data_IF_491481751091
#
_entry.id   IF_491481751091
#
_cell.length_a   1.000
_cell.length_b   1.000
_cell.length_c   1.000
_cell.angle_alpha   90.00
_cell.angle_beta   90.00
_cell.angle_gamma   90.00
#
_symmetry.space_group_name_H-M   'P 1'
#
loop_
_entity.id
_entity.type
_entity.pdbx_description
1 polymer ?
#
# COMPACT_ATOMS: atom_id res chain seq x y z
N UNK A 1 -10.01 -36.44 -1.24
CA UNK A 1 -10.01 -35.15 -0.63
C UNK A 1 -9.32 -34.38 -0.50
N UNK A 2 -8.77 -33.33 -1.14
CA UNK A 2 -7.45 -33.11 -1.34
C UNK A 2 -7.13 -32.29 -0.67
N UNK A 3 -6.21 -31.84 -0.01
CA UNK A 3 -5.26 -31.20 1.42
C UNK A 3 -5.57 -29.84 0.53
N UNK A 4 -6.06 -29.23 1.28
CA UNK A 4 -5.79 -27.55 0.37
C UNK A 4 -4.62 -27.06 1.03
N UNK A 5 -3.59 -27.04 -0.06
CA UNK A 5 -2.44 -26.46 0.00
C UNK A 5 -2.22 -25.52 1.21
N UNK A 6 -1.45 -24.90 2.11
CA UNK A 6 -1.66 -24.27 2.72
C UNK A 6 -0.61 -22.67 1.80
N UNK A 7 -1.61 -21.74 1.47
CA UNK A 7 -1.33 -21.00 0.71
C UNK A 7 -0.18 -20.23 1.25
N UNK A 8 0.93 -20.27 1.11
CA UNK A 8 1.89 -19.06 1.68
C UNK A 8 1.94 -17.65 1.22
N UNK A 9 1.52 -16.99 2.09
CA UNK A 9 1.31 -15.00 1.83
C UNK A 9 2.28 -14.46 1.43
N UNK A 10 3.66 -14.97 2.12
CA UNK A 10 5.20 -14.24 2.68
C UNK A 10 5.61 -14.30 1.27
N UNK A 11 5.63 -15.16 0.43
CA UNK A 11 6.67 -15.97 -1.03
C UNK A 11 5.13 -15.29 -1.67
N UNK A 12 6.34 -14.99 -3.23
CA UNK A 12 5.86 -14.73 -4.42
C UNK A 12 5.87 -15.92 -5.46
N UNK A 13 5.04 -16.08 -6.09
CA UNK A 13 4.85 -16.97 -7.26
C UNK A 13 6.29 -15.99 -8.11
N UNK A 14 6.48 -17.29 -8.96
CA UNK A 14 7.75 -16.50 -10.45
C UNK A 14 6.88 -16.42 -10.92
N UNK A 15 5.89 -16.86 -11.34
CA UNK A 15 4.98 -16.21 -12.72
C UNK A 15 3.99 -15.48 -12.71
N UNK A 16 4.02 -14.24 -11.71
CA UNK A 16 3.38 -13.30 -11.46
C UNK A 16 2.80 -12.56 -12.55
N UNK A 17 1.20 -12.27 -13.05
CA UNK A 17 0.68 -11.46 -14.14
C UNK A 17 1.46 -9.97 -13.73
N UNK A 18 2.25 -9.48 -14.71
CA UNK A 18 2.65 -8.12 -14.57
C UNK A 18 1.32 -6.94 -14.67
N UNK A 19 1.31 -5.69 -13.72
CA UNK A 19 0.47 -4.78 -14.23
C UNK A 19 0.99 -4.36 -15.37
N UNK A 20 -0.06 -3.60 -15.88
CA UNK A 20 0.26 -2.37 -16.86
C UNK A 20 -0.34 -0.62 -16.61
N UNK A 21 0.58 0.27 -16.62
CA UNK A 21 0.25 1.60 -16.15
C UNK A 21 -0.78 2.06 -17.17
N UNK A 22 -1.92 2.16 -16.60
CA UNK A 22 -3.28 2.43 -17.42
C UNK A 22 -3.19 4.35 -17.39
N UNK A 23 -2.41 4.90 -17.08
CA UNK A 23 -2.28 6.13 -16.91
C UNK A 23 -3.15 7.13 -15.51
N UNK A 24 -3.70 6.06 -15.16
CA UNK A 24 -4.66 6.11 -14.11
C UNK A 24 -4.42 7.18 -12.43
N UNK A 25 -2.80 7.06 -12.79
CA UNK A 25 -2.31 8.10 -11.70
C UNK A 25 -1.10 9.02 -11.74
N UNK A 26 -1.32 9.12 -13.67
CA UNK A 26 -0.64 10.27 -14.08
C UNK A 26 -1.01 12.07 -13.28
N UNK A 27 -1.88 12.14 -13.02
CA UNK A 27 -2.25 13.25 -12.61
C UNK A 27 -1.79 13.61 -11.21
N UNK A 28 -1.25 12.37 -10.36
CA UNK A 28 -1.24 12.98 -8.85
C UNK A 28 0.25 13.35 -8.48
N UNK A 29 0.87 13.30 -9.37
CA UNK A 29 2.03 14.21 -9.28
C UNK A 29 2.08 15.48 -9.17
N UNK A 30 2.94 16.15 -8.12
CA UNK A 30 2.83 17.47 -7.68
C UNK A 30 1.02 17.59 -7.34
N UNK A 31 0.30 16.79 -6.71
CA UNK A 31 -1.20 16.98 -6.16
C UNK A 31 -0.70 17.49 -4.66
N UNK A 32 -1.67 18.33 -4.70
CA UNK A 32 -1.52 18.34 -2.69
C UNK A 32 -2.48 17.82 -2.51
N UNK A 33 -2.14 17.04 -0.92
CA UNK A 33 -2.91 15.69 -0.82
C UNK A 33 -4.66 16.67 0.02
N UNK A 34 -5.80 16.14 -0.21
CA UNK A 34 -7.11 16.55 0.50
C UNK A 34 -7.12 16.26 2.13
N UNK A 35 -7.62 17.19 2.63
CA UNK A 35 -7.64 16.91 4.12
C UNK A 35 -8.86 15.57 4.38
N UNK A 36 -8.32 14.67 4.57
CA UNK A 36 -9.35 13.03 4.91
C UNK A 36 -8.75 12.46 6.25
N UNK A 37 -9.29 12.73 7.37
CA UNK A 37 -9.39 12.01 8.04
C UNK A 37 -9.37 10.18 8.10
N UNK A 38 -8.89 9.15 8.52
CA UNK A 38 -8.64 8.00 7.95
C UNK A 38 -8.14 7.14 9.66
N UNK A 39 -9.38 6.19 9.94
CA UNK A 39 -8.32 5.55 11.06
C UNK A 39 -7.24 4.66 10.76
N UNK A 40 -6.23 4.40 11.46
CA UNK A 40 -5.27 3.96 11.73
C UNK A 40 -4.87 2.74 12.29
N UNK A 41 -4.59 1.89 12.06
CA UNK A 41 -3.97 0.57 13.13
C UNK A 41 -3.36 0.84 14.31
N UNK A 42 -3.22 1.98 14.82
CA UNK A 42 -2.79 2.59 16.34
C UNK A 42 -3.65 3.05 16.91
N UNK A 43 -5.48 3.31 16.45
CA UNK A 43 -6.31 3.51 16.66
C UNK A 43 -6.53 5.23 16.11
N UNK A 44 -5.51 5.77 15.74
CA UNK A 44 -5.78 7.11 16.18
C UNK A 44 -6.78 7.53 14.78
N UNK A 45 -7.03 8.75 14.85
CA UNK A 45 -7.69 9.07 12.75
C UNK A 45 -5.97 10.41 12.41
N UNK A 46 -5.79 9.91 10.99
CA UNK A 46 -4.84 10.68 10.86
C UNK A 46 -5.11 10.89 9.55
N UNK A 47 -5.03 12.65 9.41
CA UNK A 47 -5.18 13.01 8.07
C UNK A 47 -3.91 13.52 7.64
N UNK A 48 -3.51 12.90 6.32
CA UNK A 48 -2.01 12.97 5.64
C UNK A 48 -1.68 14.35 5.52
N UNK A 49 -2.06 14.94 4.75
CA UNK A 49 -2.43 16.58 4.45
C UNK A 49 -2.05 17.65 6.10
N UNK A 50 -2.23 17.22 7.34
CA UNK A 50 -1.86 17.65 7.86
C UNK A 50 -0.65 17.33 9.17
N UNK A 51 0.10 16.47 8.05
CA UNK A 51 1.80 15.84 8.38
C UNK A 51 2.28 16.89 8.03
N UNK A 52 3.29 17.42 8.59
CA UNK A 52 4.69 17.65 8.09
C UNK A 52 5.44 16.86 7.64
N UNK A 53 7.17 17.15 7.26
CA UNK A 53 7.84 16.37 6.82
C UNK A 53 7.76 15.08 5.39
N UNK A 54 8.64 14.36 5.57
CA UNK A 54 8.37 13.16 4.77
C UNK A 54 7.57 12.27 5.47
N UNK A 55 6.49 11.42 4.06
CA UNK A 55 5.53 10.45 4.44
C UNK A 55 6.03 9.69 3.42
N UNK A 56 6.07 8.47 3.53
CA UNK A 56 5.92 7.17 2.33
C UNK A 56 4.40 6.70 2.73
N UNK A 57 3.46 6.74 1.73
CA UNK A 57 2.21 6.08 1.26
C UNK A 57 2.27 4.84 0.51
N UNK A 58 1.89 3.58 1.55
CA UNK A 58 2.10 2.21 0.32
C UNK A 58 1.07 1.63 0.28
N UNK A 59 0.11 2.06 -0.83
CA UNK A 59 -1.09 1.60 -1.36
C UNK A 59 -1.53 0.32 -1.64
N UNK A 60 -2.06 -0.64 -1.48
CA UNK A 60 -1.94 -1.66 -1.70
C UNK A 60 -3.55 -2.69 -1.95
N UNK A 61 -4.31 -3.74 -2.58
CA UNK A 61 -5.37 -4.21 -3.04
C UNK A 61 -5.94 -4.67 -1.70
N UNK A 62 -5.37 -5.87 -1.32
CA UNK A 62 -6.24 -6.44 -0.04
C UNK A 62 -4.95 -7.80 0.46
N UNK A 63 -4.58 -7.39 1.81
CA UNK A 63 -3.92 -8.75 2.35
C UNK A 63 -4.91 -10.17 2.56
N UNK A 64 -3.97 -11.02 2.56
CA UNK A 64 -4.78 -12.60 2.59
C UNK A 64 -4.79 -12.95 4.57
N UNK A 65 -5.70 -13.77 5.12
CA UNK A 65 -5.73 -14.08 6.20
C UNK A 65 -5.13 -15.65 5.99
N UNK A 66 -4.09 -15.75 6.33
CA UNK A 66 -3.47 -17.44 6.51
C UNK A 66 -4.96 -18.37 6.54
N UNK A 67 -4.94 -19.46 5.79
CA UNK A 67 -5.72 -20.93 6.26
C UNK A 67 -7.22 -20.11 5.78
N UNK A 68 -7.36 -19.11 4.95
CA UNK A 68 -8.89 -18.43 4.21
C UNK A 68 -8.32 -18.33 2.81
N UNK A 69 -9.65 -18.88 2.07
CA UNK A 69 -9.43 -18.90 0.84
C UNK A 69 -9.36 -16.95 0.43
N UNK A 70 -8.90 -16.46 -1.23
CA UNK A 70 -9.06 -15.37 -1.41
C UNK A 70 -10.11 -15.12 -1.74
N UNK A 71 -10.62 -13.49 -2.00
CA UNK A 71 -11.99 -13.45 -2.53
C UNK A 71 -12.39 -13.26 -4.16
N UNK A 72 -11.40 -13.59 -4.67
CA UNK A 72 -11.71 -14.10 -6.20
C UNK A 72 -10.79 -15.87 -5.70
N UNK A 73 -11.17 -16.67 -6.51
CA UNK A 73 -10.18 -17.89 -7.61
C UNK A 73 -9.32 -17.62 -8.01
N UNK A 74 -9.23 -16.60 -8.68
CA UNK A 74 -8.37 -15.97 -9.72
C UNK A 74 -7.10 -15.08 -9.28
N UNK A 75 -7.51 -14.61 -7.74
CA UNK A 75 -6.44 -13.68 -7.07
C UNK A 75 -5.09 -13.78 -7.84
N UNK A 76 -4.06 -14.85 -7.69
CA UNK A 76 -3.07 -15.11 -7.95
C UNK A 76 -2.71 -14.69 -9.57
N UNK A 77 -3.67 -14.66 -10.45
CA UNK A 77 -3.39 -14.66 -12.04
C UNK A 77 -4.22 -12.89 -12.44
N UNK A 78 -4.57 -12.25 -11.57
CA UNK A 78 -5.00 -10.74 -11.51
C UNK A 78 -3.63 -9.79 -11.15
N UNK A 79 -3.55 -9.09 -12.24
CA UNK A 79 -2.67 -8.13 -12.72
C UNK A 79 -2.24 -7.54 -11.25
N UNK A 80 -1.53 -7.82 -10.42
CA UNK A 80 -1.04 -6.48 -9.12
C UNK A 80 -2.00 -6.79 -8.00
N UNK A 81 -2.81 -7.89 -8.05
CA UNK A 81 -3.36 -8.40 -7.00
C UNK A 81 -2.92 -8.67 -6.01
N UNK A 82 -1.92 -9.97 -6.47
CA UNK A 82 -0.87 -10.71 -5.23
C UNK A 82 0.57 -9.87 -4.49
N UNK A 83 0.64 -10.19 -3.84
CA UNK A 83 1.78 -9.45 -2.93
C UNK A 83 2.15 -8.51 -2.05
N UNK A 84 0.59 -8.46 -1.52
CA UNK A 84 0.33 -7.23 -0.38
C UNK A 84 1.33 -7.05 1.01
N UNK A 85 1.26 -8.81 1.27
CA UNK A 85 1.88 -9.07 2.38
C UNK A 85 3.54 -9.25 2.27
N UNK A 86 4.17 -9.74 1.08
CA UNK A 86 5.69 -9.20 0.99
C UNK A 86 5.74 -7.59 0.55
N UNK A 87 4.78 -6.98 0.15
CA UNK A 87 4.91 -5.88 0.22
C UNK A 87 5.71 -5.34 1.50
N UNK A 88 4.34 -4.91 2.26
CA UNK A 88 4.52 -4.60 4.04
C UNK A 88 5.45 -5.74 4.31
N UNK A 89 6.37 -6.37 4.16
CA UNK A 89 7.55 -6.95 5.25
C UNK A 89 8.66 -6.07 4.27
N UNK A 90 8.59 -5.80 3.11
CA UNK A 90 9.63 -5.14 2.57
C UNK A 90 10.22 -3.69 3.58
N UNK A 91 8.68 -2.93 3.61
CA UNK A 91 8.90 -1.88 4.04
C UNK A 91 9.09 -2.19 5.58
N UNK A 92 8.57 -3.07 6.68
CA UNK A 92 8.86 -3.28 8.10
C UNK A 92 10.62 -3.57 7.63
N UNK A 93 10.98 -4.20 6.84
CA UNK A 93 12.85 -4.33 6.90
C UNK A 93 13.49 -3.32 6.48
N UNK A 94 12.57 -2.53 5.76
CA UNK A 94 13.74 -1.18 5.56
C UNK A 94 12.84 0.21 6.64
N UNK A 95 12.05 0.10 7.63
CA UNK A 95 11.25 0.81 8.61
C UNK A 95 12.60 1.93 9.21
N UNK A 96 13.58 1.20 9.74
CA UNK A 96 15.23 1.99 10.22
C UNK A 96 15.33 2.81 9.32
N UNK A 97 15.99 2.61 7.93
CA UNK A 97 16.48 3.41 6.88
C UNK A 97 15.33 5.12 6.45
N UNK A 98 13.87 4.57 6.62
CA UNK A 98 12.86 5.66 6.55
C UNK A 98 12.85 6.28 7.40
N UNK A 99 12.99 5.37 8.48
CA UNK A 99 12.87 6.33 10.29
C UNK A 99 14.64 7.28 10.43
N UNK A 100 15.84 6.64 9.35
CA UNK A 100 16.60 7.40 9.73
C UNK A 100 16.81 8.71 8.60
N UNK A 101 15.83 9.00 7.72
CA UNK A 101 15.38 10.09 6.91
C UNK A 101 14.13 11.12 7.26
N UNK A 102 14.19 10.75 8.53
CA UNK A 102 12.81 11.00 8.97
C UNK A 102 11.57 11.09 8.26
N UNK A 103 11.62 10.23 8.03
CA UNK A 103 10.17 9.89 6.85
C UNK A 103 9.15 8.42 8.27
N UNK A 104 7.75 8.79 7.82
CA UNK A 104 7.06 7.96 7.94
C UNK A 104 6.26 7.37 6.92
N UNK A 105 6.28 5.75 7.19
CA UNK A 105 5.67 5.07 6.48
C UNK A 105 4.21 4.91 7.10
N UNK A 106 3.02 4.77 5.96
CA UNK A 106 1.70 4.47 6.42
C UNK A 106 1.67 3.20 5.18
N UNK A 107 1.10 2.23 5.67
CA UNK A 107 0.28 1.45 4.70
C UNK A 107 -1.39 2.01 4.15
N UNK A 108 -1.96 1.75 3.42
CA UNK A 108 -3.42 1.97 3.01
C UNK A 108 -3.98 1.09 2.14
N UNK A 109 -5.45 0.76 2.67
CA UNK A 109 -6.23 -0.07 1.67
C UNK A 109 -7.75 0.26 2.36
N UNK A 110 -8.82 -0.14 1.28
CA UNK A 110 -9.93 -0.24 1.61
C UNK A 110 -10.22 -1.29 2.11
N UNK A 111 -9.50 -2.36 3.13
CA UNK A 111 -9.73 -3.48 4.34
C UNK A 111 -10.23 -2.36 5.12
N UNK A 112 -11.78 -2.91 6.21
CA UNK A 112 -12.04 -2.40 7.56
C UNK A 112 -10.97 -2.24 8.45
N UNK A 113 -10.91 -1.65 9.05
CA UNK A 113 -9.83 -1.38 10.54
C UNK A 113 -9.18 -2.51 11.31
N UNK A 114 -10.63 -3.32 11.53
CA UNK A 114 -10.31 -4.50 12.24
C UNK A 114 -9.27 -6.16 11.60
N UNK A 115 -9.42 -5.38 10.20
CA UNK A 115 -8.81 -6.72 9.32
C UNK A 115 -7.69 -6.49 8.76
N UNK A 116 -7.36 -5.36 9.05
CA UNK A 116 -5.81 -4.61 8.96
C UNK A 116 -5.37 -4.32 10.19
N UNK A 117 -6.04 -4.07 11.01
CA UNK A 117 -5.06 -4.61 12.85
C UNK A 117 -4.79 -6.13 12.47
N UNK A 118 -5.34 -7.48 12.42
CA UNK A 118 -5.06 -8.82 11.88
C UNK A 118 -3.73 -8.79 11.51
N UNK A 119 -3.79 -8.10 10.63
CA UNK A 119 -2.37 -7.97 9.67
C UNK A 119 -1.45 -7.65 10.06
N UNK A 120 -1.32 -6.09 10.46
CA UNK A 120 -0.58 -5.12 11.25
C UNK A 120 0.26 -6.25 11.99
N UNK A 121 -0.73 -6.80 13.05
CA UNK A 121 -0.25 -7.33 14.68
C UNK A 121 -0.03 -8.87 14.28
N UNK A 122 -0.15 -9.48 13.53
CA UNK A 122 0.51 -11.04 12.56
C UNK A 122 2.04 -10.46 12.07
N UNK A 123 1.82 -9.25 11.14
CA UNK A 123 3.09 -8.88 10.77
C UNK A 123 4.16 -8.16 11.47
N UNK A 124 3.74 -7.58 12.60
CA UNK A 124 4.49 -7.09 13.41
C UNK A 124 5.27 -5.66 12.64
N UNK A 125 4.49 -5.06 12.20
CA UNK A 125 4.56 -4.12 10.59
C UNK A 125 5.51 -3.21 11.43
N UNK A 126 4.86 -2.19 12.78
CA UNK A 126 5.59 -1.40 13.33
C UNK A 126 5.67 0.04 12.91
N UNK A 127 4.70 0.01 11.89
CA UNK A 127 3.95 1.11 11.20
C UNK A 127 2.40 1.09 11.10
N UNK A 128 1.86 2.11 11.19
CA UNK A 128 0.30 2.35 10.90
C UNK A 128 -0.33 1.90 9.74
N UNK A 129 -1.03 1.71 9.57
CA UNK A 129 -1.90 1.17 8.30
C UNK A 129 -3.09 2.06 8.52
N UNK A 130 -3.80 2.81 7.54
CA UNK A 130 -5.08 3.58 7.23
C UNK A 130 -6.04 2.44 6.46
N UNK A 131 -7.24 2.48 7.34
CA UNK A 131 -8.65 2.23 6.60
C UNK A 131 -9.24 3.44 5.90
N UNK A 132 -9.21 3.66 4.73
CA UNK A 132 -9.93 3.65 3.29
C UNK A 132 -11.00 3.00 3.06
N UNK A 133 -12.29 2.26 3.98
CA UNK A 133 -13.17 1.47 3.87
C UNK A 133 -14.44 2.38 2.80
N UNK A 134 -14.36 3.23 3.16
CA UNK A 134 -15.47 4.08 2.45
C UNK A 134 -14.70 5.04 0.98
N UNK A 135 -13.61 4.83 0.52
CA UNK A 135 -13.29 5.03 -0.25
C UNK A 135 -12.88 6.79 -0.60
N UNK A 136 -13.12 7.47 0.72
CA UNK A 136 -12.52 9.09 1.19
C UNK A 136 -11.57 9.41 0.27
N UNK A 137 -10.72 9.10 0.34
CA UNK A 137 -9.23 9.30 0.03
C UNK A 137 -9.07 9.16 -1.33
N UNK A 138 -9.13 7.86 -1.50
CA UNK A 138 -9.47 7.28 -3.13
C UNK A 138 -10.52 8.12 -3.53
N UNK A 139 -11.38 9.01 -3.30
CA UNK A 139 -12.40 9.24 -4.42
C UNK A 139 -12.11 10.39 -4.69
N UNK A 140 -11.37 11.15 -3.47
CA UNK A 140 -11.18 12.90 -3.51
C UNK A 140 -10.08 13.12 -4.47
N UNK A 141 -8.71 12.07 -3.89
CA UNK A 141 -7.13 11.93 -5.04
C UNK A 141 -7.91 10.89 -6.31
N UNK A 142 -8.82 10.77 -6.74
CA UNK A 142 -9.49 9.67 -7.58
C UNK A 142 -7.78 8.83 -7.71
N UNK A 143 -7.61 8.39 -6.55
CA UNK A 143 -6.60 7.11 -6.92
C UNK A 143 -6.81 5.72 -7.54
N UNK A 144 -6.31 4.97 -8.10
CA UNK A 144 -6.16 4.07 -9.08
C UNK A 144 -7.15 2.98 -8.02
N UNK A 145 -8.14 2.63 -8.77
CA UNK A 145 -8.47 1.72 -8.17
C UNK A 145 -9.34 0.14 -9.11
N UNK A 146 -10.27 -0.99 -8.58
CA UNK A 146 -10.69 -2.29 -9.71
C UNK A 146 -11.32 -2.55 -8.96
N UNK A 147 -12.39 -3.55 -9.70
CA UNK A 147 -12.97 -4.47 -9.05
C UNK A 147 -12.66 -5.88 -9.13
N UNK A 148 -12.39 -6.42 -7.77
CA UNK A 148 -12.23 -8.11 -7.80
C UNK A 148 -12.80 -8.61 -6.25
N UNK A 149 -13.19 -9.81 -7.42
CA UNK A 149 -14.66 -11.15 -6.91
C UNK A 149 -15.84 -10.40 -6.05
N UNK A 150 -16.02 -8.72 -6.64
CA UNK A 150 -17.45 -7.40 -5.97
C UNK A 150 -16.74 -7.16 -5.56
N UNK A 151 -15.66 -6.56 -4.90
CA UNK A 151 -15.26 -5.60 -4.18
C UNK A 151 -13.94 -4.37 -4.89
N UNK A 152 -14.68 -3.15 -4.60
CA UNK A 152 -13.61 -2.20 -4.97
C UNK A 152 -12.57 -2.27 -4.20
N UNK A 153 -11.47 -2.38 -4.90
CA UNK A 153 -9.95 -2.32 -4.31
C UNK A 153 -9.04 -1.33 -4.84
N UNK A 154 -7.95 -1.43 -3.90
CA UNK A 154 -6.68 -0.34 -4.57
C UNK A 154 -6.25 -0.83 -5.53
N UNK A 155 -5.55 0.10 -6.31
CA UNK A 155 -4.34 -0.96 -7.58
C UNK A 155 -3.10 -0.93 -6.22
N UNK A 156 -2.55 -1.00 -6.46
CA UNK A 156 -1.17 -1.12 -5.82
C UNK A 156 -0.23 0.36 -6.36
N UNK A 157 0.06 1.02 -5.31
CA UNK A 157 0.73 2.49 -5.98
C UNK A 157 1.69 2.79 -4.40
N UNK A 158 2.68 3.59 -4.51
CA UNK A 158 3.11 3.93 -3.50
C UNK A 158 3.46 5.68 -3.81
N UNK A 159 3.20 6.67 -2.81
CA UNK A 159 3.19 7.88 -2.56
C UNK A 159 4.37 8.48 -1.59
N UNK A 160 5.73 9.32 -2.41
CA UNK A 160 6.34 9.98 -1.28
C UNK A 160 5.68 11.23 -1.65
N UNK A 161 5.42 11.60 -0.25
CA UNK A 161 5.01 13.30 -0.01
C UNK A 161 6.13 13.84 0.98
N UNK A 162 5.71 15.28 0.88
CA UNK A 162 6.99 16.01 1.49
C UNK A 162 5.45 17.72 1.76
N UNK A 163 5.33 17.79 3.13
CA UNK A 163 4.57 18.67 3.63
C UNK A 163 3.07 18.93 2.77
N UNK A 164 2.66 17.93 3.11
CA UNK A 164 0.87 17.30 2.03
C UNK A 164 1.38 17.19 0.69
N UNK A 165 2.02 17.59 0.31
CA UNK A 165 2.20 17.55 -1.33
C UNK A 165 2.88 15.76 -2.14
N UNK A 166 2.65 15.59 -2.87
CA UNK A 166 3.14 14.33 -3.72
C UNK A 166 4.43 14.89 -4.69
N UNK A 167 5.52 14.13 -4.15
CA UNK A 167 6.82 14.36 -4.83
C UNK A 167 7.28 13.56 -5.62
N UNK A 168 6.51 12.16 -5.51
CA UNK A 168 7.13 11.07 -6.37
C UNK A 168 5.93 10.06 -6.05
N UNK A 169 6.03 9.59 -7.68
CA UNK A 169 4.28 8.55 -7.72
C UNK A 169 4.81 7.20 -7.90
N UNK A 170 4.93 5.96 -7.61
CA UNK A 170 5.08 4.46 -8.16
C UNK A 170 3.64 4.20 -8.59
N UNK A 171 3.82 3.84 -9.87
CA UNK A 171 2.58 3.17 -10.44
C UNK A 171 3.21 2.70 -11.81
N UNK A 172 2.81 1.44 -12.08
CA UNK A 172 2.01 0.80 -11.51
C UNK A 172 3.45 0.08 -10.57
N UNK A 173 3.11 -0.42 -9.21
CA UNK A 173 3.86 -1.25 -8.39
C UNK A 173 4.13 -2.84 -9.33
N UNK A 174 5.51 -3.12 -9.31
CA UNK A 174 6.09 -4.40 -9.89
C UNK A 174 7.17 -4.26 -9.88
N UNK A 175 8.14 -5.53 -9.23
CA UNK A 175 7.15 -6.33 -7.93
C UNK A 175 7.21 -6.03 -7.15
N UNK A 176 6.48 -6.63 -6.06
CA UNK A 176 5.35 -6.03 -4.97
C UNK A 176 6.53 -6.29 -3.18
N UNK A 177 7.14 -7.09 -4.01
CA UNK A 177 8.47 -7.15 -2.60
C UNK A 177 9.72 -6.04 -3.01
N UNK A 178 10.11 -5.37 -3.68
CA UNK A 178 10.99 -4.69 -4.12
C UNK A 178 10.33 -3.25 -3.77
N UNK A 179 9.46 -3.33 -3.54
CA UNK A 179 8.77 -2.05 -3.57
C UNK A 179 9.20 -0.50 -2.60
N UNK A 180 9.52 -1.48 -1.49
CA UNK A 180 10.28 -0.52 -0.34
C UNK A 180 11.47 -0.24 -0.60
N UNK A 181 12.30 -0.70 -1.39
CA UNK A 181 13.78 -0.25 -1.66
C UNK A 181 13.55 1.08 -2.59
N UNK A 182 12.93 0.38 -3.85
CA UNK A 182 12.42 1.41 -4.89
C UNK A 182 11.76 2.95 -4.15
N UNK A 183 10.78 2.99 -3.39
CA UNK A 183 10.40 4.03 -2.71
C UNK A 183 11.28 4.60 -2.21
N UNK A 184 12.67 3.70 -1.29
CA UNK A 184 13.36 4.44 -0.71
C UNK A 184 14.23 5.30 -0.84
N UNK A 185 14.27 4.68 -2.59
CA UNK A 185 15.21 5.37 -3.50
C UNK A 185 15.23 6.40 -4.18
N UNK A 186 13.43 6.58 -4.88
CA UNK A 186 12.73 7.43 -5.06
C UNK A 186 13.11 8.90 -4.33
N UNK A 187 12.85 8.71 -2.59
CA UNK A 187 12.73 9.63 -1.47
C UNK A 187 14.04 10.21 -1.46
N UNK A 188 15.34 9.27 -1.62
CA UNK A 188 16.57 9.55 -1.70
C UNK A 188 16.36 10.91 -2.51
N UNK A 189 15.85 10.65 -3.70
CA UNK A 189 16.39 11.36 -4.92
C UNK A 189 15.23 12.75 -4.78
N UNK A 190 14.50 12.73 -4.07
CA UNK A 190 12.85 13.92 -4.05
C UNK A 190 14.39 14.43 -3.03
N UNK A 191 14.61 13.78 -2.18
CA UNK A 191 15.37 15.27 -0.38
C UNK A 191 16.06 15.70 -1.30
N UNK A 192 17.25 15.05 -2.31
CA UNK A 192 18.23 16.18 -2.85
C UNK A 192 18.01 16.62 -3.70
N UNK A 193 16.40 17.21 -3.98
CA UNK A 193 16.13 17.94 -5.16
C UNK A 193 15.38 19.12 -3.95
N UNK A 194 15.09 19.24 -2.81
CA UNK A 194 14.72 19.88 -1.64
C UNK A 194 15.55 20.80 -1.11
#
# INVERSE_FOLDING_TARGET
>A
MTATEKRDLTQLPGDLPRPVDDGAAAHLQGMTLPAVSLRATSGDLVDLAALPGWIVLAGYPRTGVPGKPPIDPHWDHIPGARGCTPQMLGYKALAGAFRGRRCRIFGISSQVPDYQLEMSQRLDLGFPVLSDSEFKLADAMRLPTQMIGGQRLYKRISLVIHDGRIVHVQYPVFPPDENASATLHALDEAMAQS
#
